data_IF_579276759666
#
_entry.id   IF_579276759666
#
_cell.length_a   1.000
_cell.length_b   1.000
_cell.length_c   1.000
_cell.angle_alpha   90.00
_cell.angle_beta   90.00
_cell.angle_gamma   90.00
#
_symmetry.space_group_name_H-M   'P 1'
#
loop_
_entity.id
_entity.type
_entity.pdbx_description
1 polymer ?
#
# COMPACT_ATOMS: atom_id res chain seq x y z
N UNK A 1 -20.88 -20.58 -6.94
CA UNK A 1 -19.38 -20.75 -7.86
C UNK A 1 -18.68 -20.05 -6.96
N UNK A 2 -17.48 -20.33 -6.92
CA UNK A 2 -15.88 -20.52 -5.83
C UNK A 2 -16.04 -18.51 -5.78
N UNK A 3 -16.59 -18.10 -4.61
CA UNK A 3 -16.72 -16.32 -4.53
C UNK A 3 -14.93 -16.06 -4.12
N UNK A 4 -14.50 -15.39 -5.09
CA UNK A 4 -12.57 -15.02 -5.31
C UNK A 4 -12.94 -14.19 -4.38
N UNK A 5 -11.67 -14.08 -3.66
CA UNK A 5 -11.39 -13.09 -2.77
C UNK A 5 -10.11 -12.24 -3.41
N UNK A 6 -10.42 -10.96 -3.56
CA UNK A 6 -8.82 -9.96 -3.53
C UNK A 6 -8.93 -9.35 -2.90
N UNK A 7 -8.06 -8.96 -2.20
CA UNK A 7 -7.01 -8.75 -1.16
C UNK A 7 -6.22 -7.65 -1.35
N UNK A 8 -6.53 -6.34 -0.89
CA UNK A 8 -5.34 -4.80 -1.75
C UNK A 8 -4.83 -4.21 -0.72
N UNK A 9 -3.48 -4.23 -0.31
CA UNK A 9 -3.28 -3.33 1.16
C UNK A 9 -2.46 -2.47 -0.10
N UNK A 10 -2.18 -1.44 1.19
CA UNK A 10 -1.60 -0.32 1.16
C UNK A 10 -0.07 -0.86 1.28
N UNK A 11 1.16 0.06 1.54
CA UNK A 11 2.71 -1.20 1.92
C UNK A 11 2.95 -0.30 3.56
N UNK A 12 3.17 1.35 3.33
CA UNK A 12 3.79 2.35 4.47
C UNK A 12 2.71 1.68 5.26
N UNK A 13 3.45 1.51 6.89
CA UNK A 13 2.41 1.58 7.67
C UNK A 13 1.46 0.19 7.59
N UNK A 14 1.83 -0.37 6.67
CA UNK A 14 0.39 -1.33 6.66
C UNK A 14 0.94 -2.77 6.71
N UNK A 15 1.68 -2.61 5.79
CA UNK A 15 2.37 -4.15 5.57
C UNK A 15 3.66 -4.17 6.25
N UNK A 16 4.79 -3.34 6.62
CA UNK A 16 5.59 -2.59 6.99
C UNK A 16 5.27 -1.92 8.38
N UNK A 17 5.75 -1.84 9.27
CA UNK A 17 5.56 -1.00 10.21
C UNK A 17 6.11 0.39 10.69
N UNK A 18 7.12 1.07 10.06
CA UNK A 18 7.10 2.65 9.59
C UNK A 18 7.02 3.01 8.25
N UNK A 19 7.23 4.17 7.76
CA UNK A 19 6.81 4.69 6.54
C UNK A 19 8.70 4.47 5.56
N UNK A 20 8.80 3.94 4.61
CA UNK A 20 9.60 3.57 3.63
C UNK A 20 10.57 4.39 3.63
N UNK A 21 10.04 5.92 2.88
CA UNK A 21 10.39 6.73 2.61
C UNK A 21 11.05 7.71 4.34
N UNK A 22 10.65 7.85 4.75
CA UNK A 22 10.83 8.46 6.07
C UNK A 22 12.37 7.43 6.47
N UNK A 23 12.00 5.97 6.35
CA UNK A 23 13.44 5.02 7.17
C UNK A 23 14.49 5.55 6.38
N UNK A 24 14.45 5.54 5.35
CA UNK A 24 15.51 5.76 3.99
C UNK A 24 16.11 7.43 4.18
N UNK A 25 15.33 8.20 4.33
CA UNK A 25 15.96 9.51 4.86
C UNK A 25 16.65 9.80 6.12
N UNK A 26 15.87 8.64 7.35
CA UNK A 26 16.27 9.15 8.50
C UNK A 26 17.58 8.05 8.48
N UNK A 27 18.03 6.96 8.18
CA UNK A 27 19.40 6.08 8.10
C UNK A 27 20.19 6.80 7.27
N UNK A 28 19.97 7.19 6.60
CA UNK A 28 20.91 7.82 5.24
C UNK A 28 21.31 8.86 5.72
N UNK A 29 21.19 9.77 6.83
CA UNK A 29 21.62 11.26 7.32
C UNK A 29 20.93 11.97 6.22
N UNK A 30 19.75 11.95 5.67
CA UNK A 30 18.69 13.06 5.15
C UNK A 30 18.28 14.13 5.90
N UNK A 31 17.36 13.56 7.02
CA UNK A 31 16.44 14.31 7.94
C UNK A 31 16.51 16.11 8.07
N UNK A 32 17.85 16.45 7.79
CA UNK A 32 17.84 17.64 7.69
C UNK A 32 17.34 18.58 6.40
N UNK A 33 18.17 17.90 5.24
CA UNK A 33 17.88 18.66 3.83
C UNK A 33 16.14 18.06 3.50
N UNK A 34 15.62 16.81 3.88
CA UNK A 34 14.33 16.56 3.97
C UNK A 34 13.49 18.46 4.73
N UNK A 35 13.79 18.12 5.94
CA UNK A 35 13.17 19.28 6.63
C UNK A 35 12.79 20.46 5.91
N UNK A 36 14.00 20.86 5.74
CA UNK A 36 13.97 22.10 4.67
C UNK A 36 13.43 22.05 3.38
N UNK A 37 13.38 20.80 2.78
CA UNK A 37 12.65 20.80 1.07
C UNK A 37 10.86 20.68 1.58
N UNK A 38 10.79 19.60 2.51
CA UNK A 38 9.42 19.99 2.89
C UNK A 38 8.23 20.39 2.55
N UNK A 39 8.04 22.00 3.16
CA UNK A 39 7.18 23.12 2.90
C UNK A 39 7.42 23.32 1.48
N UNK A 40 8.27 23.14 0.86
CA UNK A 40 8.33 23.93 -0.59
C UNK A 40 8.15 22.95 -1.96
N UNK A 41 8.36 21.64 -1.43
CA UNK A 41 8.47 20.86 -2.51
C UNK A 41 7.06 19.71 -2.69
N UNK A 42 7.09 19.12 -3.88
CA UNK A 42 5.53 18.11 -4.27
C UNK A 42 5.98 17.01 -3.32
N UNK A 43 5.18 15.98 -2.98
CA UNK A 43 5.76 14.59 -2.38
C UNK A 43 7.01 14.31 -3.32
N UNK A 44 6.08 13.69 -4.03
CA UNK A 44 6.25 12.45 -5.17
C UNK A 44 8.23 13.75 -5.80
N UNK A 45 8.30 14.62 -5.89
CA UNK A 45 9.24 15.88 -6.62
C UNK A 45 10.83 15.36 -4.95
N UNK A 46 9.77 15.53 -4.00
CA UNK A 46 10.70 15.60 -3.14
C UNK A 46 11.92 14.56 -2.44
N UNK A 47 10.86 13.66 -3.03
CA UNK A 47 11.34 12.08 -2.27
C UNK A 47 12.46 11.48 -3.51
N UNK A 48 12.20 12.37 -5.26
CA UNK A 48 13.25 11.83 -6.42
C UNK A 48 14.01 12.94 -5.84
N UNK A 49 14.10 13.78 -5.39
CA UNK A 49 15.11 15.09 -5.06
C UNK A 49 15.99 14.36 -3.96
N UNK A 50 15.68 13.48 -2.73
CA UNK A 50 16.30 12.56 -1.60
C UNK A 50 17.38 11.60 -2.18
N UNK A 51 16.60 11.15 -3.16
CA UNK A 51 16.98 9.76 -3.81
C UNK A 51 18.75 10.21 -4.63
N UNK A 52 18.51 10.79 -5.12
CA UNK A 52 19.15 11.97 -6.44
C UNK A 52 20.57 12.81 -5.53
N UNK A 53 20.35 13.11 -4.07
CA UNK A 53 20.98 13.33 -2.80
C UNK A 53 22.19 12.43 -2.39
N UNK A 54 21.45 11.31 -2.32
CA UNK A 54 21.87 10.14 -1.90
C UNK A 54 22.93 9.89 -3.10
N UNK A 55 22.34 9.75 -4.68
CA UNK A 55 23.67 9.43 -5.32
C UNK A 55 24.67 10.69 -5.35
N UNK A 56 24.11 12.06 -5.38
CA UNK A 56 25.49 12.94 -5.28
C UNK A 56 26.65 12.75 -4.04
N UNK A 57 25.64 12.11 -3.01
CA UNK A 57 26.58 11.47 -2.01
C UNK A 57 27.75 10.26 -2.02
N UNK A 58 27.09 9.75 -3.21
CA UNK A 58 27.85 8.49 -3.80
C UNK A 58 27.89 6.62 -3.27
N UNK A 59 25.99 7.29 -3.12
CA UNK A 59 25.49 6.15 -1.89
C UNK A 59 24.79 5.60 -3.38
N UNK A 60 25.38 4.54 -3.35
CA UNK A 60 24.97 3.23 -4.52
C UNK A 60 23.37 2.69 -4.09
N UNK A 61 22.36 2.35 -5.36
CA UNK A 61 20.95 1.82 -4.61
C UNK A 61 21.30 0.55 -3.81
N UNK A 62 22.28 -0.39 -4.24
CA UNK A 62 22.42 -1.71 -3.41
C UNK A 62 22.61 -1.12 -1.57
N UNK A 63 23.05 0.04 -1.78
CA UNK A 63 23.15 0.58 0.01
C UNK A 63 22.10 0.60 0.57
N UNK A 64 21.25 1.47 -0.40
CA UNK A 64 19.68 1.41 -0.52
C UNK A 64 18.75 0.75 -0.54
N UNK A 65 19.14 -0.34 -0.65
CA UNK A 65 18.46 -1.32 -1.03
C UNK A 65 18.73 -2.22 0.78
N UNK A 66 20.24 -2.34 1.04
CA UNK A 66 20.81 -2.97 2.48
C UNK A 66 19.65 -1.78 3.72
N UNK A 67 19.53 -1.02 3.25
CA UNK A 67 18.91 0.28 4.10
C UNK A 67 17.83 -0.25 4.43
N UNK A 68 16.77 -0.45 3.38
CA UNK A 68 15.47 -0.91 3.25
C UNK A 68 15.59 -2.12 3.89
N UNK A 69 16.29 -3.03 3.34
CA UNK A 69 15.84 -4.60 4.29
C UNK A 69 16.10 -4.36 6.09
N UNK A 70 16.41 -3.63 6.59
CA UNK A 70 16.02 -3.45 7.93
C UNK A 70 14.70 -2.60 8.01
N UNK A 71 14.20 -2.15 7.35
CA UNK A 71 12.86 -1.75 7.66
C UNK A 71 11.74 -2.85 8.41
N UNK A 72 11.19 -2.77 9.75
CA UNK A 72 10.04 -3.71 9.80
C UNK A 72 9.29 -4.43 9.81
N UNK A 73 8.70 -5.28 9.83
CA UNK A 73 8.04 -6.15 8.82
C UNK A 73 7.13 -6.88 9.82
N UNK A 74 6.10 -7.39 10.39
CA UNK A 74 5.78 -7.75 11.54
C UNK A 74 5.60 -9.37 11.16
N UNK A 75 6.35 -10.39 11.88
CA UNK A 75 6.63 -11.71 11.46
C UNK A 75 4.81 -12.22 11.41
N UNK A 76 3.82 -12.08 11.80
CA UNK A 76 2.25 -12.45 11.91
C UNK A 76 1.83 -11.99 10.50
N UNK A 77 2.34 -10.51 9.97
CA UNK A 77 1.85 -9.61 8.68
C UNK A 77 2.13 -10.95 7.68
N UNK A 78 3.83 -10.80 7.97
CA UNK A 78 4.32 -12.16 6.72
C UNK A 78 3.23 -13.26 6.82
N UNK A 79 3.03 -14.01 7.91
CA UNK A 79 2.62 -15.06 7.97
C UNK A 79 0.77 -14.76 7.39
N UNK A 80 0.31 -14.22 7.59
CA UNK A 80 -0.95 -13.70 6.64
C UNK A 80 -1.36 -13.51 5.65
N UNK A 81 -0.30 -13.10 4.92
CA UNK A 81 0.52 -12.99 2.98
C UNK A 81 0.03 -14.31 2.59
N UNK A 82 1.03 -14.87 3.52
CA UNK A 82 1.46 -16.46 2.74
C UNK A 82 0.45 -17.26 2.95
N UNK A 83 -0.45 -17.11 3.96
CA UNK A 83 -1.61 -17.72 4.18
C UNK A 83 -2.56 -17.46 3.27
N UNK A 84 -2.64 -16.13 3.10
CA UNK A 84 -3.60 -15.73 1.86
C UNK A 84 -3.77 -15.97 0.90
N UNK A 85 -2.27 -15.37 0.36
CA UNK A 85 -1.69 -16.73 -0.79
C UNK A 85 -1.90 -17.91 -1.26
N UNK A 86 -2.03 -19.06 -0.13
CA UNK A 86 -1.76 -20.35 -0.52
C UNK A 86 -3.32 -21.21 -0.34
N UNK A 87 -3.93 -19.90 0.34
CA UNK A 87 -5.81 -19.97 0.46
C UNK A 87 -6.45 -19.67 -0.95
N UNK A 88 -5.27 -19.06 -1.93
CA UNK A 88 -5.72 -18.87 -3.65
C UNK A 88 -6.49 -17.60 -3.35
N UNK A 89 -6.50 -16.79 -2.32
CA UNK A 89 -6.56 -15.14 -2.77
C UNK A 89 -5.66 -14.70 -3.82
N UNK A 90 -6.51 -13.21 -4.17
CA UNK A 90 -5.90 -12.75 -4.87
C UNK A 90 -5.36 -11.72 -4.69
N UNK A 91 -4.01 -11.24 -3.93
CA UNK A 91 -3.31 -10.21 -3.35
C UNK A 91 -2.52 -8.78 -4.43
N UNK A 92 -2.76 -7.94 -3.65
CA UNK A 92 -2.31 -6.67 -4.42
C UNK A 92 -1.72 -6.03 -3.91
N UNK A 93 -0.85 -4.68 -4.45
CA UNK A 93 -0.45 -4.11 -3.57
C UNK A 93 -0.83 -2.26 -4.26
N UNK A 94 -1.51 -1.49 -3.33
CA UNK A 94 -2.08 -0.03 -4.15
C UNK A 94 -0.86 0.57 -2.75
N UNK A 95 0.04 1.71 -3.33
CA UNK A 95 0.42 2.45 -2.67
C UNK A 95 1.30 3.67 -3.23
N UNK A 96 1.08 4.75 -2.41
CA UNK A 96 1.95 6.24 -2.37
C UNK A 96 3.62 5.81 -2.25
N UNK A 97 4.31 4.77 -2.10
CA UNK A 97 5.56 4.77 -2.07
C UNK A 97 6.12 4.81 -3.00
N UNK A 98 7.44 4.03 -3.78
CA UNK A 98 7.70 4.11 -4.59
C UNK A 98 8.34 2.17 -4.75
N UNK A 99 8.06 1.71 -6.41
CA UNK A 99 8.19 0.28 -6.56
C UNK A 99 9.56 -0.19 -6.38
N UNK A 100 10.99 0.97 -6.18
CA UNK A 100 12.13 0.38 -5.93
C UNK A 100 11.90 -0.16 -4.33
N UNK A 101 11.04 0.72 -3.63
CA UNK A 101 11.53 -0.11 -2.11
C UNK A 101 10.00 -0.74 -1.51
N UNK A 102 9.22 -0.53 -2.12
CA UNK A 102 8.10 -2.02 -2.08
C UNK A 102 8.72 -2.93 -2.38
N UNK A 103 9.42 -3.38 -3.36
CA UNK A 103 10.07 -4.83 -4.55
C UNK A 103 11.20 -5.09 -3.31
N UNK A 104 11.74 -4.08 -3.52
CA UNK A 104 13.55 -4.28 -2.46
C UNK A 104 13.06 -4.98 -1.03
N UNK A 105 11.87 -4.51 -0.36
CA UNK A 105 11.18 -5.20 1.12
C UNK A 105 10.52 -6.48 0.57
N UNK A 106 9.82 -6.47 -0.13
CA UNK A 106 9.13 -7.96 -0.41
C UNK A 106 9.83 -9.06 -0.77
N UNK A 107 10.92 -8.48 -1.74
CA UNK A 107 12.01 -9.80 -2.46
C UNK A 107 12.46 -10.04 -1.01
N UNK A 108 12.89 -8.95 0.25
CA UNK A 108 14.10 -9.87 1.06
C UNK A 108 12.99 -10.38 2.01
N UNK A 109 11.59 -10.31 2.36
CA UNK A 109 11.14 -11.20 3.18
C UNK A 109 10.31 -12.39 2.86
N UNK A 110 10.67 -12.76 1.21
CA UNK A 110 10.02 -13.80 0.29
C UNK A 110 8.68 -13.47 0.62
N UNK A 111 8.02 -12.43 0.20
CA UNK A 111 6.90 -12.09 0.15
C UNK A 111 6.31 -11.70 -1.50
N UNK A 112 7.56 -11.53 -2.53
CA UNK A 112 7.11 -10.63 -3.58
C UNK A 112 6.23 -11.19 -4.61
N UNK A 113 6.60 -12.87 -4.58
CA UNK A 113 5.51 -14.01 -5.58
C UNK A 113 4.41 -14.19 -4.63
N UNK A 114 3.80 -13.14 -3.57
CA UNK A 114 2.40 -13.29 -3.23
C UNK A 114 1.56 -12.94 -3.67
N UNK A 115 2.41 -11.65 -4.40
CA UNK A 115 1.47 -10.29 -4.81
C UNK A 115 1.09 -10.11 -6.60
N UNK A 116 0.01 -10.32 -6.72
CA UNK A 116 -0.36 -10.21 -8.63
C UNK A 116 0.04 -9.29 -9.30
N UNK A 117 -0.29 -8.29 -8.68
CA UNK A 117 0.19 -6.33 -8.95
C UNK A 117 0.73 -5.85 -7.92
N UNK A 118 1.29 -5.16 -8.16
CA UNK A 118 1.93 -3.58 -7.29
C UNK A 118 1.96 -2.52 -8.43
N UNK A 119 1.14 -1.76 -7.90
CA UNK A 119 0.49 -0.51 -8.04
C UNK A 119 0.88 0.80 -7.44
N UNK A 120 1.88 1.58 -7.87
CA UNK A 120 2.46 2.59 -7.05
C UNK A 120 3.27 3.70 -7.85
N UNK A 121 3.87 4.66 -7.50
CA UNK A 121 5.14 5.63 -8.22
C UNK A 121 6.10 4.87 -8.85
N UNK A 122 5.89 4.91 -10.38
CA UNK A 122 7.34 4.29 -11.08
C UNK A 122 8.46 4.94 -10.46
N UNK A 123 9.27 3.55 -10.03
CA UNK A 123 11.42 3.87 -10.26
C UNK A 123 11.90 3.06 -11.58
N UNK A 124 13.08 4.05 -11.45
CA UNK A 124 13.73 3.41 -12.59
C UNK A 124 15.40 3.67 -12.07
N UNK A 125 16.11 2.65 -12.02
CA UNK A 125 17.73 2.45 -11.94
C UNK A 125 18.51 2.98 -13.29
N UNK A 126 19.11 3.89 -13.50
CA UNK A 126 20.02 3.89 -14.59
C UNK A 126 21.25 3.37 -15.06
N UNK A 127 21.96 3.39 -16.15
CA UNK A 127 23.38 2.59 -16.35
C UNK A 127 24.57 3.45 -15.31
N UNK A 128 24.00 4.61 -14.24
CA UNK A 128 24.94 5.33 -13.35
C UNK A 128 24.59 4.92 -11.48
N UNK A 129 23.66 4.15 -12.10
CA UNK A 129 23.27 3.76 -10.23
C UNK A 129 22.39 4.93 -9.76
N UNK A 130 21.75 5.93 -10.75
CA UNK A 130 21.05 6.75 -10.39
C UNK A 130 19.62 6.05 -10.04
N UNK A 131 18.59 6.37 -9.01
CA UNK A 131 17.64 5.73 -8.31
C UNK A 131 16.64 7.00 -8.86
N UNK A 132 15.62 7.13 -9.53
CA UNK A 132 14.74 7.85 -10.24
C UNK A 132 13.57 7.65 -9.45
N UNK A 133 12.93 8.50 -9.43
CA UNK A 133 11.03 8.25 -8.69
C UNK A 133 9.84 9.41 -9.54
N UNK A 134 9.03 8.43 -9.64
CA UNK A 134 7.86 9.61 -10.75
C UNK A 134 6.88 9.48 -9.90
N UNK A 135 5.60 10.44 -10.45
CA UNK A 135 4.25 10.06 -9.96
C UNK A 135 3.68 9.33 -10.66
N UNK A 136 2.60 8.33 -10.01
CA UNK A 136 1.88 7.17 -10.75
C UNK A 136 0.64 8.17 -12.07
N UNK A 137 0.30 9.48 -11.92
CA UNK A 137 -0.32 10.13 -12.31
C UNK A 137 0.06 11.19 -13.02
N UNK A 138 -0.03 11.81 -13.88
CA UNK A 138 0.67 12.79 -14.65
C UNK A 138 0.43 14.24 -13.82
N UNK A 139 1.45 14.77 -13.23
CA UNK A 139 1.11 15.97 -12.27
C UNK A 139 0.82 17.30 -12.97
N UNK A 140 0.79 17.14 -14.52
CA UNK A 140 -0.22 17.92 -15.44
C UNK A 140 -1.44 17.71 -15.53
N UNK A 141 -1.78 16.81 -15.24
CA UNK A 141 -3.00 16.28 -15.74
C UNK A 141 -3.64 15.72 -14.34
N UNK A 142 -4.06 16.57 -13.74
CA UNK A 142 -4.86 16.40 -12.29
C UNK A 142 -6.12 15.16 -12.78
N UNK A 143 -5.95 14.26 -11.66
CA UNK A 143 -7.10 13.66 -11.64
C UNK A 143 -8.18 13.37 -11.36
N UNK A 144 -8.17 14.70 -10.67
CA UNK A 144 -9.98 15.16 -10.35
C UNK A 144 -10.53 14.35 -9.20
N UNK A 145 -9.78 13.99 -8.31
CA UNK A 145 -10.08 13.90 -6.84
C UNK A 145 -9.66 14.32 -5.90
N UNK A 146 -10.11 15.33 -4.88
CA UNK A 146 -10.18 16.03 -3.82
C UNK A 146 -9.84 15.27 -2.57
N UNK A 147 -9.66 13.71 -2.40
CA UNK A 147 -9.72 13.06 -1.23
C UNK A 147 -7.91 12.93 -1.14
N UNK A 148 -7.32 12.67 -2.39
CA UNK A 148 -5.95 11.47 -3.19
C UNK A 148 -5.12 12.96 -3.32
N UNK A 149 -3.99 12.58 -3.08
CA UNK A 149 -2.66 13.77 -3.26
C UNK A 149 -2.41 13.40 -4.87
N UNK A 150 -2.08 14.74 -5.56
CA UNK A 150 -1.86 14.83 -6.65
C UNK A 150 -1.09 13.50 -7.49
N UNK A 151 -0.33 13.24 -7.19
CA UNK A 151 0.94 11.52 -7.51
C UNK A 151 0.09 10.60 -7.94
N UNK A 152 -0.97 9.83 -6.70
CA UNK A 152 -1.68 9.33 -6.82
C UNK A 152 -3.05 8.98 -6.19
N UNK A 153 -4.02 8.23 -7.14
CA UNK A 153 -5.11 8.22 -6.57
C UNK A 153 -5.39 6.88 -6.25
N UNK A 154 -5.23 6.38 -4.60
CA UNK A 154 -5.91 4.35 -4.46
C UNK A 154 -7.36 4.48 -4.96
N UNK A 155 -8.11 5.43 -4.92
CA UNK A 155 -9.30 5.06 -5.35
C UNK A 155 -9.90 5.08 -6.88
N UNK A 156 -9.00 5.86 -7.57
CA UNK A 156 -9.11 5.68 -9.49
C UNK A 156 -8.31 3.83 -9.59
N UNK A 157 -7.45 3.76 -9.07
CA UNK A 157 -6.61 2.47 -8.78
C UNK A 157 -7.91 1.04 -8.90
N UNK A 158 -8.48 1.55 -7.68
CA UNK A 158 -9.32 0.70 -7.27
C UNK A 158 -10.86 0.46 -8.07
N UNK A 159 -10.96 1.72 -8.51
CA UNK A 159 -12.20 1.68 -9.58
C UNK A 159 -12.01 0.86 -10.87
N UNK A 160 -10.51 1.03 -11.24
CA UNK A 160 -9.80 0.22 -12.49
C UNK A 160 -9.85 -1.20 -12.04
N UNK A 161 -9.60 -1.56 -11.10
CA UNK A 161 -10.16 -3.15 -10.63
C UNK A 161 -11.73 -3.62 -10.61
N UNK A 162 -12.47 -2.95 -10.11
CA UNK A 162 -13.69 -3.40 -10.61
C UNK A 162 -14.37 -3.17 -12.03
N UNK A 163 -13.79 -2.18 -12.41
CA UNK A 163 -14.27 -2.04 -14.23
C UNK A 163 -13.51 -3.39 -14.83
N UNK A 164 -12.27 -3.81 -14.60
CA UNK A 164 -11.62 -5.14 -15.26
C UNK A 164 -12.33 -6.55 -15.00
N UNK A 165 -13.34 -6.57 -13.40
CA UNK A 165 -13.85 -8.08 -13.38
C UNK A 165 -15.15 -7.98 -14.25
N UNK A 166 -15.80 -6.32 -14.40
CA UNK A 166 -17.11 -6.81 -15.09
C UNK A 166 -18.09 -7.81 -14.50
N UNK A 167 -18.89 -8.41 -15.06
CA UNK A 167 -19.82 -8.96 -14.29
C UNK A 167 -19.11 -10.23 -13.29
N UNK A 168 -18.19 -10.41 -13.42
CA UNK A 168 -17.29 -11.02 -12.14
C UNK A 168 -17.14 -10.82 -10.69
N UNK A 169 -17.67 -9.08 -11.00
CA UNK A 169 -17.66 -8.74 -9.52
C UNK A 169 -19.06 -9.01 -8.46
N UNK A 170 -20.08 -9.53 -8.87
CA UNK A 170 -21.05 -10.39 -8.58
C UNK A 170 -20.53 -11.69 -7.22
N UNK A 171 -19.51 -12.05 -7.78
CA UNK A 171 -18.92 -13.37 -7.54
C UNK A 171 -17.44 -12.98 -6.46
N UNK A 172 -17.17 -11.27 -6.53
CA UNK A 172 -15.57 -11.51 -5.84
C UNK A 172 -15.97 -10.68 -5.17
N UNK A 173 -15.32 -10.73 -4.04
CA UNK A 173 -15.31 -9.85 -2.21
C UNK A 173 -13.80 -9.11 -2.37
N UNK A 174 -14.26 -7.86 -1.82
CA UNK A 174 -12.88 -6.94 -1.73
C UNK A 174 -12.79 -7.18 -0.17
N UNK A 175 -11.33 -7.33 -0.06
CA UNK A 175 -10.53 -6.84 1.57
C UNK A 175 -9.25 -5.68 1.41
N UNK A 176 -9.89 -4.33 1.76
CA UNK A 176 -8.96 -3.83 1.76
C UNK A 176 -7.98 -3.03 2.92
N UNK A 177 -6.76 -3.07 3.16
CA UNK A 177 -5.83 -3.01 4.67
C UNK A 177 -5.01 -1.71 4.11
N UNK A 178 -5.14 -0.48 5.02
CA UNK A 178 -4.56 0.54 5.00
C UNK A 178 -4.14 1.67 6.31
N UNK A 179 -3.77 1.99 6.26
CA UNK A 179 -3.38 3.18 7.75
C UNK A 179 -4.00 4.40 7.07
N UNK A 180 -3.11 5.02 5.85
CA UNK A 180 -3.37 7.01 5.09
C UNK A 180 -4.79 7.19 5.07
N UNK A 181 -4.25 8.64 5.38
CA UNK A 181 -5.96 9.71 4.79
C UNK A 181 -5.96 9.43 3.05
N UNK A 182 -5.16 8.77 2.59
CA UNK A 182 -5.30 8.27 0.68
C UNK A 182 -6.14 7.19 0.85
N UNK A 183 -6.50 6.13 1.72
CA UNK A 183 -7.18 4.89 1.94
C UNK A 183 -8.56 5.14 1.69
N UNK A 184 -8.74 6.38 2.80
CA UNK A 184 -10.02 6.70 2.63
C UNK A 184 -11.09 6.92 1.39
N UNK A 185 -10.20 6.92 0.02
CA UNK A 185 -10.89 7.04 -1.09
C UNK A 185 -11.62 5.90 -1.32
N UNK A 186 -10.77 4.53 -1.99
CA UNK A 186 -11.11 2.96 -2.14
C UNK A 186 -11.78 3.00 -0.96
N UNK A 187 -11.98 3.01 0.40
CA UNK A 187 -12.82 2.74 1.38
C UNK A 187 -14.18 2.58 0.97
N UNK A 188 -14.58 4.39 0.57
CA UNK A 188 -15.53 4.71 -0.35
C UNK A 188 -16.58 4.27 -1.52
N UNK A 189 -15.52 2.83 -1.88
CA UNK A 189 -15.62 2.24 -3.37
C UNK A 189 -16.43 1.03 -2.63
N UNK A 190 -15.84 0.59 -1.71
CA UNK A 190 -16.42 -1.09 -1.38
C UNK A 190 -17.35 -0.79 -0.69
N UNK A 191 -18.25 -2.04 -1.64
CA UNK A 191 -19.79 -2.36 -1.68
C UNK A 191 -20.04 -2.80 -0.09
N UNK A 192 -21.32 -3.37 -0.16
CA UNK A 192 -21.85 -4.37 0.51
C UNK A 192 -21.38 -5.87 0.95
N UNK A 193 -20.57 -6.38 1.74
CA UNK A 193 -20.33 -7.59 1.46
C UNK A 193 -18.72 -7.48 1.48
N UNK A 194 -18.02 -6.40 0.98
CA UNK A 194 -16.53 -6.19 0.76
C UNK A 194 -16.45 -6.14 2.75
N UNK A 195 -15.04 -5.47 2.58
CA UNK A 195 -14.59 -5.13 3.56
C UNK A 195 -13.31 -3.96 3.71
N UNK A 196 -12.95 -3.28 4.66
CA UNK A 196 -11.48 -2.63 5.17
C UNK A 196 -11.32 -2.85 6.55
N UNK A 197 -10.28 -3.09 6.44
CA UNK A 197 -9.09 -3.11 7.52
C UNK A 197 -8.36 -2.07 8.19
N UNK A 198 -8.72 -0.87 8.83
CA UNK A 198 -8.35 0.67 9.25
C UNK A 198 -7.34 0.02 10.29
N UNK A 199 -6.07 0.52 9.68
CA UNK A 199 -5.50 0.43 10.86
C UNK A 199 -5.67 1.48 12.56
N UNK A 200 -5.71 1.19 13.28
CA UNK A 200 -5.96 1.94 14.28
C UNK A 200 -5.32 3.15 14.93
N UNK A 201 -5.37 4.51 15.20
CA UNK A 201 -4.47 5.70 15.77
C UNK A 201 -4.19 6.32 14.54
N UNK A 202 -4.53 6.04 12.80
CA UNK A 202 -4.08 6.33 11.79
C UNK A 202 -5.11 6.87 10.88
N UNK A 203 -4.86 7.87 10.32
CA UNK A 203 -5.99 8.96 9.52
C UNK A 203 -7.28 8.12 8.75
N UNK A 204 -7.04 6.98 8.38
CA UNK A 204 -7.97 6.24 8.07
C UNK A 204 -9.27 5.90 8.87
N UNK A 205 -8.73 5.38 9.85
CA UNK A 205 -9.73 5.13 11.07
C UNK A 205 -10.51 6.38 11.32
N UNK A 206 -9.72 7.15 11.55
CA UNK A 206 -10.54 8.96 12.13
C UNK A 206 -11.19 9.04 11.42
N UNK A 207 -11.03 9.00 9.76
CA UNK A 207 -11.85 9.45 8.86
C UNK A 207 -13.12 8.44 8.71
N UNK A 208 -13.13 7.26 8.58
CA UNK A 208 -14.14 5.86 8.83
C UNK A 208 -14.94 6.54 10.22
N UNK A 209 -14.23 6.49 11.60
CA UNK A 209 -14.39 6.97 12.30
C UNK A 209 -15.41 8.48 13.08
N UNK A 210 -15.25 8.60 11.69
CA UNK A 210 -15.79 9.95 11.69
C UNK A 210 -16.77 10.83 10.55
N UNK A 211 -17.04 9.79 10.01
CA UNK A 211 -18.02 9.42 8.23
C UNK A 211 -18.59 7.71 8.39
N UNK A 212 -19.22 7.24 9.52
CA UNK A 212 -19.48 5.65 9.42
C UNK A 212 -20.39 5.74 8.44
N UNK A 213 -21.43 6.59 7.85
CA UNK A 213 -22.63 6.33 7.06
C UNK A 213 -22.14 6.10 5.53
N UNK A 214 -20.73 6.86 5.31
CA UNK A 214 -20.41 6.73 3.96
C UNK A 214 -19.59 5.51 3.52
N UNK A 215 -19.45 4.61 4.86
CA UNK A 215 -18.99 3.33 4.49
C UNK A 215 -19.91 2.00 4.07
N UNK A 216 -20.22 1.10 3.02
CA UNK A 216 -20.94 0.33 3.02
C UNK A 216 -20.72 -1.02 3.45
N UNK A 217 -19.31 -0.72 3.09
CA UNK A 217 -18.20 -2.16 3.60
C UNK A 217 -17.80 -2.73 4.97
N UNK A 218 -17.66 -4.06 5.66
CA UNK A 218 -17.55 -3.99 6.64
C UNK A 218 -16.03 -3.62 7.52
N UNK A 219 -17.02 -2.52 8.56
CA UNK A 219 -15.17 -2.66 9.33
C UNK A 219 -14.69 -3.37 9.80
N UNK A 220 -13.57 -3.48 10.26
CA UNK A 220 -12.23 -4.43 10.93
C UNK A 220 -11.60 -3.71 11.55
N UNK A 221 -11.16 -2.93 12.35
CA UNK A 221 -10.37 -2.21 12.94
C UNK A 221 -9.32 -2.99 13.71
N UNK A 222 -7.92 -2.48 13.49
CA UNK A 222 -6.19 -4.09 13.75
C UNK A 222 -5.30 -2.69 14.22
N UNK A 223 -4.27 -3.09 15.18
CA UNK A 223 -3.24 -2.51 15.86
C UNK A 223 -1.91 -2.97 15.83
N UNK A 224 -2.02 -4.51 15.28
CA UNK A 224 -0.55 -5.05 15.29
C UNK A 224 -0.71 -6.15 14.30
N UNK A 225 0.51 -6.47 13.78
CA UNK A 225 0.24 -8.08 13.08
C UNK A 225 -0.43 -9.28 13.72
N UNK A 226 -0.25 -9.91 14.95
CA UNK A 226 -1.64 -10.74 15.34
C UNK A 226 -2.80 -10.13 15.17
N UNK A 227 -3.25 -8.80 15.35
CA UNK A 227 -4.90 -8.83 14.95
C UNK A 227 -4.75 -8.35 13.73
N UNK A 228 -3.80 -8.31 12.90
CA UNK A 228 -3.96 -7.97 11.45
C UNK A 228 -4.43 -9.39 10.50
N UNK A 229 -3.32 -10.48 11.08
CA UNK A 229 -3.50 -12.09 10.95
C UNK A 229 -5.05 -12.20 11.30
N UNK A 230 -5.48 -12.69 12.51
CA UNK A 230 -6.77 -13.08 13.28
C UNK A 230 -7.78 -12.41 12.00
N UNK A 231 -7.69 -10.93 11.79
CA UNK A 231 -9.18 -10.48 11.30
C UNK A 231 -8.82 -11.26 9.84
N UNK A 232 -7.82 -11.05 9.11
CA UNK A 232 -7.82 -11.11 7.92
C UNK A 232 -8.02 -12.41 7.88
N UNK A 233 -7.26 -13.57 8.78
CA UNK A 233 -7.82 -15.43 8.17
C UNK A 233 -9.13 -15.17 8.60
N UNK A 234 -9.55 -14.71 9.29
CA UNK A 234 -11.66 -15.09 9.75
C UNK A 234 -12.10 -14.38 8.46
N UNK A 235 -12.07 -13.18 7.71
CA UNK A 235 -12.56 -12.55 6.91
C UNK A 235 -12.92 -13.84 5.44
N UNK A 236 -11.66 -14.07 5.35
CA UNK A 236 -11.08 -15.31 4.36
C UNK A 236 -11.84 -16.87 4.53
N UNK A 237 -11.95 -17.25 5.54
CA UNK A 237 -12.75 -18.69 5.60
C UNK A 237 -14.11 -17.95 6.12
N UNK A 238 -14.71 -16.78 6.32
CA UNK A 238 -15.79 -16.78 6.65
C UNK A 238 -16.65 -16.61 5.13
N UNK A 239 -15.64 -16.24 4.06
CA UNK A 239 -16.03 -16.25 2.69
C UNK A 239 -15.89 -17.56 1.77
N UNK A 240 -15.32 -18.31 2.10
CA UNK A 240 -15.02 -19.69 1.87
C UNK A 240 -16.42 -20.64 2.10
N UNK A 241 -16.98 -20.48 3.45
CA UNK A 241 -18.09 -21.13 3.81
C UNK A 241 -19.43 -20.30 3.14
N UNK A 242 -19.80 -19.66 2.65
CA UNK A 242 -20.87 -19.30 1.79
C UNK A 242 -20.94 -20.60 0.52
N UNK A 243 -19.87 -21.03 0.54
CA UNK A 243 -19.89 -22.09 -0.61
C UNK A 243 -20.20 -23.85 -0.17
N UNK A 244 -20.40 -24.03 1.29
CA UNK A 244 -20.41 -25.37 1.83
C UNK A 244 -21.96 -25.61 1.98
N UNK A 245 -22.81 -25.10 1.78
CA UNK A 245 -24.65 -25.38 2.20
C UNK A 245 -25.46 -25.34 1.13
#
# INVERSE_FOLDING_TARGET
MANKIVIIFDFDRTLIDDDSDRWVICEMGLAHLYNQLRPIMPWTSLMDRMVEELHSQGRTTEEIAKCLQGIPLHQRTAAAIKSAHSKGCDLKVVSDANKFYIETVLKHHGLLDCFSEIITNPSTVDEHDRLRIYPYHDINAPHGCTLCPPNMCKGLVFKRFLASLGADYEDTRFIYLGDGGGDFCPALKLGKGDHVMPRKNFPLCDRINSNPELIEAGVHEWSNGEELEQILLRLIDAGNDRNGG
#
